data_IF_478544408635
#
_entry.id   IF_478544408635
#
_cell.length_a   1.000
_cell.length_b   1.000
_cell.length_c   1.000
_cell.angle_alpha   90.00
_cell.angle_beta   90.00
_cell.angle_gamma   90.00
#
_symmetry.space_group_name_H-M   'P 1'
#
loop_
_entity.id
_entity.type
_entity.pdbx_description
1 polymer ?
#
# COMPACT_ATOMS: atom_id res chain seq x y z
N UNK A 1 4.00 4.98 -22.45
CA UNK A 1 4.56 4.04 -21.79
C UNK A 1 3.81 4.89 -20.59
N UNK A 2 3.07 3.60 -19.75
CA UNK A 2 2.51 3.94 -18.39
C UNK A 2 3.32 4.90 -17.65
N UNK A 3 3.16 5.38 -16.61
CA UNK A 3 4.03 6.35 -15.54
C UNK A 3 4.14 4.95 -14.67
N UNK A 4 5.45 4.58 -13.99
CA UNK A 4 5.59 3.66 -13.19
C UNK A 4 6.31 3.58 -11.71
N UNK A 5 6.28 5.54 -11.18
CA UNK A 5 6.46 5.54 -10.43
C UNK A 5 6.11 7.49 -9.75
N UNK A 6 5.97 7.13 -8.78
CA UNK A 6 5.06 8.31 -8.01
C UNK A 6 6.01 8.80 -6.98
N UNK A 7 6.10 10.16 -6.89
CA UNK A 7 6.60 10.79 -5.68
C UNK A 7 5.52 11.40 -4.56
N UNK A 8 5.86 11.80 -3.72
CA UNK A 8 4.85 12.51 -2.74
C UNK A 8 4.02 13.43 -2.83
N UNK A 9 4.17 14.25 -4.01
CA UNK A 9 3.54 15.25 -4.35
C UNK A 9 2.31 14.87 -5.36
N UNK A 10 2.75 13.87 -5.94
CA UNK A 10 1.74 12.98 -6.72
C UNK A 10 0.38 12.07 -5.79
N UNK A 11 1.07 11.47 -4.68
CA UNK A 11 0.53 10.59 -4.21
C UNK A 11 -0.49 11.57 -3.42
N UNK A 12 -0.09 12.69 -3.12
CA UNK A 12 -0.97 13.67 -2.01
C UNK A 12 -2.08 13.90 -3.36
N UNK A 13 -1.73 14.39 -4.62
CA UNK A 13 -2.82 14.32 -5.93
C UNK A 13 -3.81 13.36 -5.93
N UNK A 14 -3.71 12.15 -5.97
CA UNK A 14 -3.98 11.05 -5.50
C UNK A 14 -5.08 10.79 -4.63
N UNK A 15 -4.76 11.35 -3.46
CA UNK A 15 -5.51 11.61 -1.97
C UNK A 15 -6.91 12.48 -2.12
N UNK A 16 -6.63 13.70 -2.89
CA UNK A 16 -7.52 14.77 -3.70
C UNK A 16 -8.03 14.54 -4.74
N UNK A 17 -7.99 12.99 -5.43
CA UNK A 17 -8.92 12.35 -6.17
C UNK A 17 -8.19 12.96 -8.18
N UNK A 18 -6.78 13.99 -7.86
CA UNK A 18 -6.75 14.34 -9.50
C UNK A 18 -6.56 13.58 -10.04
N UNK A 19 -5.32 12.01 -9.74
CA UNK A 19 -4.54 11.23 -10.00
C UNK A 19 -5.56 10.43 -11.16
N UNK A 20 -6.62 9.67 -10.93
CA UNK A 20 -7.52 8.78 -11.29
C UNK A 20 -9.14 9.44 -11.65
N UNK A 21 -9.47 10.59 -11.87
CA UNK A 21 -10.25 10.99 -11.61
C UNK A 21 -11.43 10.87 -10.46
N UNK A 22 -12.51 11.74 -10.63
CA UNK A 22 -14.13 12.10 -9.77
C UNK A 22 -14.28 10.28 -9.44
N UNK A 23 -14.41 9.65 -8.12
CA UNK A 23 -15.92 8.03 -8.36
C UNK A 23 -14.48 7.50 -7.87
N UNK A 24 -13.24 7.30 -8.09
CA UNK A 24 -12.24 6.65 -8.58
C UNK A 24 -11.00 6.53 -6.96
N UNK A 25 -10.45 5.37 -7.11
CA UNK A 25 -9.49 4.95 -6.18
C UNK A 25 -8.81 6.19 -5.92
N UNK A 26 -8.50 6.06 -4.45
CA UNK A 26 -7.56 7.31 -3.66
C UNK A 26 -7.17 6.86 -3.07
N UNK A 27 -5.70 7.62 -2.64
CA UNK A 27 -5.40 7.25 -1.38
C UNK A 27 -5.81 7.83 -0.14
N UNK A 28 -5.30 7.56 1.23
CA UNK A 28 -5.91 8.58 2.01
C UNK A 28 -4.88 9.98 1.85
N UNK A 29 -5.58 10.34 2.95
CA UNK A 29 -4.68 11.68 3.04
C UNK A 29 -3.73 12.11 4.45
N UNK A 30 -2.66 12.11 4.42
CA UNK A 30 -2.03 12.44 6.16
C UNK A 30 -3.37 12.83 6.96
N UNK A 31 -3.09 12.13 8.08
CA UNK A 31 -1.72 11.07 8.57
C UNK A 31 -1.69 9.84 8.52
N UNK A 32 -3.22 9.39 7.43
CA UNK A 32 -2.99 7.95 7.18
C UNK A 32 -2.78 7.39 6.17
N UNK A 33 -1.85 8.17 5.47
CA UNK A 33 -0.94 7.65 3.98
C UNK A 33 0.36 7.59 5.05
N UNK A 34 0.40 6.38 4.78
CA UNK A 34 1.90 5.54 5.04
C UNK A 34 2.95 5.27 3.90
N UNK A 35 3.19 6.08 3.01
CA UNK A 35 3.66 5.84 2.21
C UNK A 35 4.43 7.14 1.16
N UNK A 36 5.61 7.25 1.67
CA UNK A 36 6.10 8.52 0.56
C UNK A 36 6.24 8.47 -0.56
N UNK A 37 6.56 7.63 -1.10
CA UNK A 37 7.07 7.09 -2.89
C UNK A 37 6.36 6.23 -3.22
N UNK A 38 6.01 5.45 -4.38
CA UNK A 38 5.91 4.70 -4.91
C UNK A 38 7.28 4.14 -5.98
N UNK A 39 7.69 3.48 -5.65
CA UNK A 39 9.43 3.61 -6.50
C UNK A 39 9.25 2.63 -8.20
N UNK A 40 8.18 1.97 -8.02
CA UNK A 40 7.61 0.57 -8.89
C UNK A 40 6.53 0.39 -9.39
N UNK A 41 6.43 0.52 -10.37
CA UNK A 41 5.02 -0.53 -10.72
C UNK A 41 5.42 -0.73 -12.20
N UNK A 42 5.22 -2.57 -12.18
CA UNK A 42 5.20 -3.13 -13.04
C UNK A 42 4.02 -4.42 -13.67
N UNK A 43 3.24 -4.06 -14.69
CA UNK A 43 2.19 -5.35 -14.74
C UNK A 43 2.80 -7.16 -15.38
N UNK A 44 4.35 -7.01 -15.92
CA UNK A 44 4.60 -7.99 -16.07
C UNK A 44 5.52 -8.79 -15.13
N UNK A 45 5.55 -8.06 -13.83
CA UNK A 45 7.09 -8.18 -12.59
C UNK A 45 5.81 -9.23 -11.71
N UNK A 46 6.81 -9.58 -10.76
CA UNK A 46 6.16 -10.09 -9.46
C UNK A 46 6.48 -11.63 -9.67
N UNK A 47 5.81 -12.11 -8.18
CA UNK A 47 6.28 -13.77 -7.78
C UNK A 47 5.40 -14.28 -8.87
N UNK A 48 4.01 -13.83 -9.24
CA UNK A 48 2.86 -14.42 -10.10
C UNK A 48 3.11 -14.20 -11.18
N UNK A 49 3.91 -13.14 -11.85
CA UNK A 49 3.55 -12.53 -13.04
C UNK A 49 2.37 -12.07 -13.54
N UNK A 50 1.94 -11.31 -12.40
CA UNK A 50 0.49 -10.83 -12.74
C UNK A 50 0.51 -8.77 -12.32
N UNK A 51 2.16 -8.68 -11.52
CA UNK A 51 1.54 -7.30 -11.24
C UNK A 51 2.46 -7.37 -10.12
N UNK A 52 3.29 -6.25 -9.61
CA UNK A 52 4.59 -5.53 -8.70
C UNK A 52 4.37 -4.78 -8.55
N UNK A 53 4.32 -4.03 -6.96
CA UNK A 53 4.55 -2.71 -6.80
C UNK A 53 5.36 -2.85 -5.65
N UNK A 54 6.74 -1.26 -5.73
CA UNK A 54 7.28 -1.30 -4.03
C UNK A 54 6.94 0.43 -4.06
N UNK A 55 6.99 0.83 -3.01
CA UNK A 55 6.65 1.41 -2.77
C UNK A 55 7.66 1.56 -0.75
N UNK A 56 7.87 3.16 -0.44
CA UNK A 56 8.91 3.23 0.55
C UNK A 56 8.05 4.63 0.96
N UNK A 57 8.29 4.41 2.86
CA UNK A 57 7.94 5.21 4.01
C UNK A 57 9.21 5.02 4.41
N UNK A 58 9.92 7.02 4.66
CA UNK A 58 10.97 7.04 5.59
C UNK A 58 10.86 7.25 7.26
N UNK A 59 11.16 6.35 7.59
CA UNK A 59 10.90 6.78 9.32
C UNK A 59 11.89 7.71 9.60
N UNK A 60 10.58 8.58 10.02
CA UNK A 60 10.95 9.82 11.11
C UNK A 60 10.86 9.81 12.13
N UNK A 61 11.23 10.36 13.17
CA UNK A 61 11.25 10.09 14.99
C UNK A 61 10.16 11.26 15.27
N UNK A 62 9.49 11.90 14.21
CA UNK A 62 8.63 13.00 15.14
C UNK A 62 6.99 12.31 13.77
N UNK A 63 7.34 11.18 13.02
CA UNK A 63 5.82 10.32 12.94
C UNK A 63 4.81 10.22 14.19
N UNK A 64 3.70 10.85 13.83
CA UNK A 64 2.39 11.09 14.69
C UNK A 64 2.24 9.56 15.48
N UNK A 65 2.29 8.30 15.29
CA UNK A 65 2.11 7.39 16.09
C UNK A 65 3.17 7.09 17.02
N UNK A 66 4.79 7.31 16.74
CA UNK A 66 5.43 7.24 17.60
C UNK A 66 4.89 8.16 18.87
N UNK A 67 4.40 9.12 19.28
CA UNK A 67 3.93 9.59 20.21
C UNK A 67 3.20 9.21 21.00
N UNK A 68 2.15 8.63 20.81
CA UNK A 68 0.75 7.48 21.19
C UNK A 68 0.56 5.90 21.00
N UNK A 69 1.58 5.08 20.37
CA UNK A 69 1.82 3.90 20.51
C UNK A 69 3.42 3.29 20.72
N UNK A 70 3.70 3.06 21.95
CA UNK A 70 3.01 3.25 23.03
C UNK A 70 3.84 4.18 23.70
N UNK A 71 3.06 5.45 24.80
CA UNK A 71 3.82 6.34 25.30
C UNK A 71 5.26 6.48 25.94
N UNK A 72 5.84 5.37 26.18
CA UNK A 72 6.69 5.18 26.91
C UNK A 72 7.72 4.09 25.78
N UNK A 73 7.54 3.75 25.04
CA UNK A 73 7.30 2.48 24.23
C UNK A 73 6.96 2.53 22.57
N UNK A 74 7.87 3.45 22.05
CA UNK A 74 7.21 3.81 20.41
C UNK A 74 7.75 3.03 19.46
N UNK A 75 6.83 2.68 18.70
CA UNK A 75 6.21 1.70 17.86
C UNK A 75 5.59 2.20 16.98
N UNK A 76 6.08 1.68 15.12
CA UNK A 76 4.82 1.89 14.38
C UNK A 76 4.02 0.84 14.77
N UNK A 77 2.18 0.94 14.73
CA UNK A 77 1.28 0.02 14.72
C UNK A 77 1.25 -0.71 12.90
N UNK A 78 1.36 -2.24 13.84
CA UNK A 78 1.37 -3.22 12.72
C UNK A 78 -0.05 -3.03 11.61
N UNK A 79 -1.26 -2.43 11.82
CA UNK A 79 -2.42 -2.36 11.28
C UNK A 79 -1.84 -1.00 10.33
N UNK A 80 -1.01 -0.30 10.31
CA UNK A 80 -0.99 0.88 9.86
C UNK A 80 -0.21 0.56 8.40
N UNK A 81 0.91 -0.55 8.81
CA UNK A 81 1.88 -1.07 7.75
C UNK A 81 0.76 -2.16 6.58
N UNK A 82 -0.21 -2.64 7.44
CA UNK A 82 -1.12 -3.45 6.65
C UNK A 82 -2.40 -2.35 5.68
N UNK A 83 -2.56 -1.62 6.24
CA UNK A 83 -3.49 -0.52 5.61
C UNK A 83 -2.78 -0.68 4.59
N UNK A 84 -1.42 0.12 4.76
CA UNK A 84 -0.57 0.32 3.29
C UNK A 84 -0.62 -0.73 2.01
N UNK A 85 -0.61 -1.70 2.60
CA UNK A 85 -0.56 -2.41 1.65
C UNK A 85 -1.75 -2.58 1.08
N UNK A 86 -2.98 -2.48 1.70
CA UNK A 86 -4.36 -2.89 1.51
C UNK A 86 -4.71 -1.53 -0.25
N UNK A 87 -3.92 -0.20 0.64
CA UNK A 87 -4.22 0.83 -0.24
C UNK A 87 -3.50 0.82 -1.51
N UNK A 88 -1.90 0.26 -1.42
CA UNK A 88 -1.15 0.30 -2.61
C UNK A 88 -1.82 -1.12 -3.37
N UNK A 89 -2.82 -2.01 -3.36
CA UNK A 89 -3.48 -3.00 -3.69
C UNK A 89 -4.68 -2.21 -4.98
N UNK A 90 -5.03 -1.17 -4.18
CA UNK A 90 -6.21 -0.44 -4.41
C UNK A 90 -6.07 0.63 -5.46
N UNK A 91 -4.93 1.06 -5.30
CA UNK A 91 -3.90 2.30 -6.04
C UNK A 91 -3.50 1.33 -7.58
N UNK A 92 -2.73 0.22 -7.39
CA UNK A 92 -2.55 -0.80 -8.71
C UNK A 92 -4.08 -0.86 -9.76
N UNK A 93 -5.02 -1.23 -9.00
CA UNK A 93 -5.96 -1.64 -9.84
C UNK A 93 -6.68 -0.56 -10.55
N UNK A 94 -6.40 1.19 -9.55
CA UNK A 94 -6.67 2.30 -10.43
C UNK A 94 -5.80 2.79 -11.15
N UNK A 95 -4.53 2.09 -11.36
CA UNK A 95 -3.62 2.87 -12.05
C UNK A 95 -3.48 1.75 -13.43
N UNK A 96 -3.92 0.65 -13.13
CA UNK A 96 -4.45 -0.34 -14.60
C UNK A 96 -5.59 0.44 -15.51
N UNK A 97 -6.52 1.93 -14.74
CA UNK A 97 -7.48 1.94 -15.53
C UNK A 97 -8.88 1.60 -14.92
N UNK A 98 -9.06 0.79 -14.20
CA UNK A 98 -10.01 0.24 -13.37
C UNK A 98 -11.16 1.40 -12.78
N UNK A 99 -12.30 1.53 -12.75
CA UNK A 99 -13.02 2.41 -12.11
C UNK A 99 -13.63 2.09 -11.04
N UNK A 100 -13.83 3.00 -10.16
CA UNK A 100 -14.47 2.97 -8.87
C UNK A 100 -13.54 3.32 -7.53
N UNK A 101 -14.88 2.86 -6.66
CA UNK A 101 -13.65 3.75 -5.08
C UNK A 101 -13.00 2.25 -4.48
N UNK A 102 -12.06 2.54 -3.81
CA UNK A 102 -11.18 1.16 -3.37
C UNK A 102 -12.08 0.57 -2.11
N UNK A 103 -11.95 -0.70 -1.70
CA UNK A 103 -12.44 -1.15 -0.37
C UNK A 103 -11.82 -1.86 -0.19
N UNK A 104 -10.84 -2.07 1.00
CA UNK A 104 -10.40 -2.99 1.71
C UNK A 104 -11.36 -4.66 2.17
N UNK A 105 -11.27 -5.72 1.59
CA UNK A 105 -12.48 -7.04 1.57
C UNK A 105 -11.66 -7.89 2.63
N UNK A 106 -10.46 -7.82 3.02
CA UNK A 106 -9.93 -8.71 3.92
C UNK A 106 -8.48 -9.18 3.17
N UNK A 107 -7.88 -9.72 4.02
CA UNK A 107 -6.09 -10.45 4.34
C UNK A 107 -6.83 -12.18 4.41
N UNK A 108 -6.11 -12.41 4.09
CA UNK A 108 -5.94 -14.40 4.56
C UNK A 108 -5.27 -14.80 5.85
N UNK A 109 -4.18 -14.01 5.92
CA UNK A 109 -2.97 -14.34 7.17
C UNK A 109 -2.11 -13.15 7.29
N UNK A 110 -1.81 -12.65 7.96
CA UNK A 110 -0.80 -11.47 8.45
C UNK A 110 -0.13 -12.11 9.42
N UNK A 111 1.49 -11.72 9.39
CA UNK A 111 2.05 -12.04 10.64
C UNK A 111 3.15 -10.63 10.72
N UNK A 112 3.86 -10.77 12.11
CA UNK A 112 4.30 -9.64 12.38
C UNK A 112 5.13 -10.44 12.81
N UNK A 113 6.42 -10.25 12.36
CA UNK A 113 7.98 -10.86 12.99
C UNK A 113 8.93 -10.15 13.49
N UNK A 114 8.56 -8.95 13.35
CA UNK A 114 9.28 -7.92 13.52
C UNK A 114 8.84 -6.61 14.30
N UNK A 115 9.56 -5.25 14.11
CA UNK A 115 8.61 -3.74 14.28
C UNK A 115 9.56 -3.25 13.79
N UNK A 116 8.53 -1.85 13.30
CA UNK A 116 9.72 -0.77 12.66
C UNK A 116 9.50 0.24 14.11
N UNK A 117 10.55 0.86 14.78
CA UNK A 117 11.42 0.98 15.86
C UNK A 117 11.92 2.63 14.83
N UNK A 118 12.00 3.13 16.13
CA UNK A 118 12.86 4.87 15.83
C UNK A 118 13.82 4.68 15.20
N UNK A 119 14.45 4.02 14.97
CA UNK A 119 16.26 3.53 14.63
C UNK A 119 16.14 3.16 13.31
N UNK A 120 14.83 2.62 12.67
CA UNK A 120 14.52 2.07 11.45
C UNK A 120 14.62 3.40 10.63
N UNK A 121 15.38 3.43 9.67
CA UNK A 121 15.38 4.45 8.25
C UNK A 121 14.26 4.54 7.14
N UNK A 122 14.02 3.36 6.52
CA UNK A 122 12.96 2.95 6.04
C UNK A 122 12.31 1.66 5.86
N UNK A 123 10.67 2.31 5.38
CA UNK A 123 9.77 1.01 5.51
C UNK A 123 9.81 0.93 3.92
N UNK A 124 9.98 -0.70 3.39
CA UNK A 124 9.60 -0.85 1.98
C UNK A 124 8.89 -1.82 1.60
N UNK A 125 7.68 -1.78 1.14
CA UNK A 125 6.51 -2.78 0.80
C UNK A 125 6.66 -3.24 -0.28
N UNK A 126 6.92 -4.07 -0.53
CA UNK A 126 6.50 -5.12 -1.77
C UNK A 126 5.19 -6.00 -2.24
N UNK A 127 4.34 -5.45 -2.87
CA UNK A 127 3.05 -5.84 -3.15
C UNK A 127 3.27 -6.61 -4.22
N UNK A 128 2.76 -7.94 -4.48
CA UNK A 128 2.73 -9.04 -5.69
C UNK A 128 1.71 -9.43 -5.99
N UNK A 129 1.17 -9.17 -6.93
CA UNK A 129 -0.34 -8.84 -7.50
C UNK A 129 -0.50 -10.56 -7.71
N UNK A 130 -1.56 -11.36 -7.57
CA UNK A 130 -2.25 -12.60 -8.06
C UNK A 130 -2.80 -12.94 -8.57
N UNK A 131 -4.13 -11.81 -8.68
CA UNK A 131 -5.06 -12.21 -9.72
C UNK A 131 -6.22 -10.98 -9.49
N UNK A 132 -6.43 -10.93 -10.93
CA UNK A 132 -7.50 -9.72 -10.70
C UNK A 132 -8.85 -10.14 -11.42
N UNK A 133 -9.97 -9.83 -10.76
CA UNK A 133 -11.04 -10.64 -11.39
C UNK A 133 -11.93 -9.41 -11.46
N UNK A 134 -12.76 -8.96 -12.47
CA UNK A 134 -13.24 -8.06 -12.78
C UNK A 134 -15.01 -9.18 -13.14
N UNK A 135 -16.20 -8.08 -12.37
CA UNK A 135 -17.59 -8.79 -12.86
C UNK A 135 -18.72 -7.71 -12.63
N UNK A 136 -19.12 -7.21 -14.08
CA UNK A 136 -20.10 -6.04 -13.57
C UNK A 136 -19.10 -4.86 -13.16
N UNK A 137 -19.64 -4.01 -12.48
CA UNK A 137 -18.64 -2.75 -12.23
C UNK A 137 -17.94 -2.73 -11.19
N UNK A 138 -17.33 -3.97 -10.78
CA UNK A 138 -16.47 -4.57 -9.66
C UNK A 138 -15.37 -5.02 -9.84
N UNK A 139 -14.47 -4.40 -9.47
CA UNK A 139 -13.18 -4.97 -9.63
C UNK A 139 -12.50 -5.21 -8.27
N UNK A 140 -11.64 -6.66 -8.58
CA UNK A 140 -11.38 -7.34 -6.92
C UNK A 140 -10.12 -7.78 -7.31
N UNK A 141 -8.80 -7.47 -6.91
CA UNK A 141 -7.66 -7.70 -6.82
C UNK A 141 -7.44 -8.33 -5.41
N UNK A 142 -6.36 -9.31 -5.52
CA UNK A 142 -5.86 -10.41 -4.95
C UNK A 142 -3.88 -10.24 -4.78
N UNK A 143 -3.88 -10.16 -3.94
CA UNK A 143 -2.72 -10.07 -3.52
C UNK A 143 -1.72 -10.29 -2.29
N UNK A 144 -0.38 -10.48 -2.48
CA UNK A 144 0.60 -10.87 -1.14
C UNK A 144 1.42 -9.64 -0.91
N UNK A 145 1.48 -9.49 0.10
CA UNK A 145 2.50 -8.18 0.52
C UNK A 145 3.42 -8.65 1.74
N UNK A 146 4.78 -7.96 1.36
CA UNK A 146 5.54 -7.61 2.34
C UNK A 146 6.47 -6.41 2.85
N UNK A 147 6.75 -6.19 4.19
CA UNK A 147 7.18 -4.73 4.41
C UNK A 147 8.72 -5.16 5.24
N UNK A 148 9.66 -4.50 4.68
CA UNK A 148 10.70 -4.65 4.85
C UNK A 148 11.06 -3.51 5.99
N UNK A 149 12.08 -3.62 7.07
CA UNK A 149 12.56 -2.50 8.12
C UNK A 149 13.81 -2.61 7.45
N UNK A 150 14.39 -1.24 7.07
CA UNK A 150 15.49 -1.09 5.90
C UNK A 150 15.52 -2.69 5.11
N UNK A 151 16.23 -3.83 5.12
CA UNK A 151 16.14 -4.62 4.61
C UNK A 151 16.19 -5.70 4.94
N UNK A 152 15.37 -5.65 6.10
CA UNK A 152 14.79 -6.82 6.75
C UNK A 152 13.23 -6.95 6.74
N UNK A 153 12.65 -8.41 6.51
CA UNK A 153 11.51 -8.51 6.56
C UNK A 153 10.73 -8.89 7.57
N UNK A 154 10.11 -7.83 8.08
CA UNK A 154 8.93 -7.79 9.62
C UNK A 154 7.75 -8.26 9.33
N UNK A 155 7.14 -8.10 8.37
CA UNK A 155 5.44 -8.17 8.05
C UNK A 155 5.18 -9.12 6.71
N UNK A 156 4.54 -9.74 6.81
CA UNK A 156 4.17 -10.75 5.44
C UNK A 156 2.41 -10.88 5.62
N UNK A 157 1.63 -10.59 4.31
CA UNK A 157 -0.07 -10.75 4.28
C UNK A 157 -0.20 -11.48 2.81
N UNK A 158 -0.23 -12.71 3.07
CA UNK A 158 -1.53 -13.64 2.23
C UNK A 158 -2.69 -13.46 1.97
N UNK A 159 -3.05 -12.75 0.62
CA UNK A 159 -4.86 -12.75 0.44
C UNK A 159 -4.90 -11.61 0.55
N UNK A 160 -4.15 -10.87 0.60
CA UNK A 160 -4.82 -9.19 0.93
C UNK A 160 -5.74 -9.02 -0.25
N UNK A 161 -6.63 -8.41 -0.01
CA UNK A 161 -8.07 -8.51 -1.22
C UNK A 161 -8.91 -7.00 -1.01
N UNK A 162 -9.02 -6.39 -2.33
CA UNK A 162 -9.50 -4.77 -2.38
C UNK A 162 -10.26 -5.33 -3.51
N UNK A 163 -11.57 -4.47 -2.97
CA UNK A 163 -12.18 -4.02 -4.46
C UNK A 163 -12.58 -2.48 -4.67
N UNK A 164 -13.10 -2.34 -6.27
CA UNK A 164 -13.31 -0.85 -6.47
C UNK A 164 -14.99 -1.04 -7.12
N UNK A 165 -15.14 -0.57 -6.16
CA UNK A 165 -17.17 -0.14 -6.57
C UNK A 165 -17.27 0.97 -7.68
N UNK A 166 -18.38 1.16 -8.43
CA UNK A 166 -18.54 2.20 -8.97
C UNK A 166 -20.04 2.44 -8.13
#
# INVERSE_FOLDING_TARGET
>A
MKKNSFNYDELIGCANGELFGPGNAKLPSPPMLMIDRITEIDENKGAFSKGLMKAELDIKDDLWFFDCHFKEDPVMPGCLGLDAMWLLVGFYLGWLGNPGRGRALGVSTVKFTGEVLKNVKMATYIIDMKRILIKGETTVGLANGILLADDKKIYSADGLKVGLFK
#
